data_IF_735668757728
#
_entry.id   IF_735668757728
#
_cell.length_a   1.000
_cell.length_b   1.000
_cell.length_c   1.000
_cell.angle_alpha   90.00
_cell.angle_beta   90.00
_cell.angle_gamma   90.00
#
_symmetry.space_group_name_H-M   'P 1'
#
loop_
_entity.id
_entity.type
_entity.pdbx_description
1 polymer ?
#
# COMPACT_ATOMS: atom_id res chain seq x y z
N UNK A 1 -82.08 -10.91 -43.13
CA UNK A 1 -81.60 -9.49 -42.25
C UNK A 1 -81.07 -9.98 -40.64
N UNK A 2 -81.43 -11.15 -40.23
CA UNK A 2 -80.90 -11.64 -38.93
C UNK A 2 -79.56 -12.39 -38.65
N UNK A 3 -78.94 -12.47 -40.22
CA UNK A 3 -77.33 -13.33 -40.04
C UNK A 3 -76.22 -12.22 -40.21
N UNK A 4 -76.60 -10.89 -40.63
CA UNK A 4 -75.65 -9.69 -40.19
C UNK A 4 -75.05 -8.92 -39.20
N UNK A 5 -76.36 -9.38 -38.62
CA UNK A 5 -76.11 -8.21 -36.99
C UNK A 5 -75.72 -9.06 -36.01
N UNK A 6 -75.37 -10.18 -36.21
CA UNK A 6 -74.46 -10.77 -35.54
C UNK A 6 -73.24 -10.77 -34.87
N UNK A 7 -73.22 -11.09 -36.58
CA UNK A 7 -71.64 -10.77 -36.88
C UNK A 7 -70.79 -9.28 -36.50
N UNK A 8 -71.50 -8.37 -36.34
CA UNK A 8 -71.02 -6.84 -36.07
C UNK A 8 -70.86 -6.90 -34.46
N UNK A 9 -72.01 -7.45 -33.56
CA UNK A 9 -71.74 -7.16 -32.75
C UNK A 9 -70.68 -8.42 -31.66
N UNK A 10 -70.22 -9.45 -32.79
CA UNK A 10 -69.69 -9.96 -32.00
C UNK A 10 -67.76 -9.20 -32.09
N UNK A 11 -67.52 -9.03 -33.50
CA UNK A 11 -66.34 -8.17 -33.85
C UNK A 11 -66.09 -7.10 -32.81
N UNK A 12 -66.85 -6.46 -32.39
CA UNK A 12 -67.07 -5.06 -31.41
C UNK A 12 -66.88 -5.19 -29.76
N UNK A 13 -67.45 -6.83 -29.38
CA UNK A 13 -66.33 -6.86 -28.05
C UNK A 13 -65.48 -7.45 -28.13
N UNK A 14 -64.66 -8.01 -29.09
CA UNK A 14 -63.06 -8.76 -29.16
C UNK A 14 -61.94 -7.44 -29.57
N UNK A 15 -62.55 -6.35 -29.60
CA UNK A 15 -61.63 -4.62 -29.77
C UNK A 15 -61.86 -4.24 -28.82
N UNK A 16 -61.92 -4.33 -27.48
CA UNK A 16 -61.85 -3.48 -25.75
C UNK A 16 -61.57 -4.71 -24.35
N UNK A 17 -60.74 -5.29 -25.14
CA UNK A 17 -59.62 -6.36 -24.16
C UNK A 17 -58.45 -5.96 -24.50
N UNK A 18 -57.87 -5.01 -24.61
CA UNK A 18 -56.68 -4.93 -25.04
C UNK A 18 -56.05 -3.66 -23.85
N UNK A 19 -55.58 -4.50 -22.57
CA UNK A 19 -54.49 -4.12 -21.79
C UNK A 19 -54.28 -2.74 -21.62
N UNK A 20 -55.02 -2.40 -19.89
CA UNK A 20 -54.51 -1.69 -19.25
C UNK A 20 -53.48 -2.55 -18.51
N UNK A 21 -51.98 -1.92 -18.93
CA UNK A 21 -51.21 -1.78 -18.33
C UNK A 21 -50.22 -0.57 -17.85
N UNK A 22 -50.85 -0.39 -16.43
CA UNK A 22 -50.23 0.53 -15.77
C UNK A 22 -48.98 1.29 -16.18
N UNK A 23 -48.63 2.25 -16.19
CA UNK A 23 -47.38 3.09 -15.99
C UNK A 23 -46.35 2.20 -14.97
N UNK A 24 -45.85 0.90 -14.87
CA UNK A 24 -44.37 1.36 -14.28
C UNK A 24 -43.06 1.83 -14.93
N UNK A 25 -42.75 3.13 -14.80
CA UNK A 25 -42.13 3.53 -15.11
C UNK A 25 -41.24 2.43 -13.92
N UNK A 26 -40.75 1.14 -14.04
CA UNK A 26 -39.65 0.35 -13.56
C UNK A 26 -38.56 1.74 -14.24
N UNK A 27 -37.83 2.68 -13.35
CA UNK A 27 -36.64 2.52 -13.79
C UNK A 27 -36.14 1.22 -13.45
N UNK A 28 -35.46 0.87 -14.47
CA UNK A 28 -34.09 -0.11 -14.53
C UNK A 28 -33.30 0.59 -13.82
N UNK A 29 -33.27 -0.13 -12.65
CA UNK A 29 -32.28 -0.11 -12.29
C UNK A 29 -31.16 -0.68 -12.94
N UNK A 30 -30.37 -0.36 -13.86
CA UNK A 30 -28.88 -0.47 -14.47
C UNK A 30 -28.06 -1.03 -12.92
N UNK A 31 -28.23 -2.30 -12.79
CA UNK A 31 -27.30 -3.00 -12.21
C UNK A 31 -26.29 -3.10 -12.48
N UNK A 32 -25.29 -2.24 -12.03
CA UNK A 32 -24.07 -2.00 -12.58
C UNK A 32 -23.41 -3.32 -12.76
N UNK A 33 -23.31 -3.80 -13.92
CA UNK A 33 -22.47 -5.28 -14.51
C UNK A 33 -21.25 -5.01 -13.75
N UNK A 34 -20.74 -5.64 -13.01
CA UNK A 34 -19.00 -5.56 -12.52
C UNK A 34 -18.75 -4.53 -12.26
N UNK A 35 -18.39 -3.34 -11.18
CA UNK A 35 -18.01 -2.49 -10.53
C UNK A 35 -16.38 -2.52 -11.60
N UNK A 36 -15.68 -1.50 -12.15
CA UNK A 36 -14.71 -1.57 -12.84
C UNK A 36 -13.39 -2.04 -12.29
N UNK A 37 -11.98 -2.40 -13.12
CA UNK A 37 -10.88 -2.34 -12.17
C UNK A 37 -10.65 -1.06 -12.07
N UNK A 38 -10.10 -1.21 -10.73
CA UNK A 38 -9.01 -0.31 -10.03
C UNK A 38 -7.49 -0.80 -9.88
N UNK A 39 -6.53 0.18 -10.62
CA UNK A 39 -5.02 0.36 -10.32
C UNK A 39 -4.51 0.86 -9.41
N UNK A 40 -4.07 -0.20 -8.23
CA UNK A 40 -3.10 -0.03 -7.05
C UNK A 40 -1.84 0.10 -7.09
N UNK A 41 -1.41 1.66 -7.60
CA UNK A 41 0.33 1.52 -7.46
C UNK A 41 0.47 1.75 -5.73
N UNK A 42 1.31 1.04 -5.75
CA UNK A 42 2.03 0.83 -4.63
C UNK A 42 3.60 0.10 -4.10
N UNK A 43 4.50 -0.04 -3.16
CA UNK A 43 5.33 -0.36 -3.46
C UNK A 43 5.79 -1.80 -3.07
N UNK A 44 6.82 -2.22 -3.41
CA UNK A 44 7.32 -3.56 -2.89
C UNK A 44 7.45 -4.21 -1.80
N UNK A 45 7.40 -3.66 -0.53
CA UNK A 45 7.83 -3.75 0.94
C UNK A 45 6.03 -3.78 1.24
N UNK A 46 5.15 -3.08 0.59
CA UNK A 46 3.85 -3.02 0.75
C UNK A 46 2.89 -4.29 0.45
N UNK A 47 3.78 -4.37 -0.33
CA UNK A 47 3.46 -6.36 -1.42
C UNK A 47 3.78 -7.34 -0.57
N UNK A 48 4.68 -7.39 -0.45
CA UNK A 48 5.76 -8.33 0.77
C UNK A 48 5.48 -8.71 1.71
N UNK A 49 4.71 -7.31 2.30
CA UNK A 49 4.31 -7.62 3.89
C UNK A 49 3.21 -8.57 3.77
N UNK A 50 2.76 -9.03 3.06
CA UNK A 50 1.12 -9.75 2.83
C UNK A 50 0.07 -9.18 3.01
N UNK A 51 0.09 -8.17 3.64
CA UNK A 51 -0.98 -7.45 4.00
C UNK A 51 -2.53 -7.14 2.71
N UNK A 52 -2.05 -6.60 1.43
CA UNK A 52 -2.83 -6.46 0.38
C UNK A 52 -3.58 -8.06 0.13
N UNK A 53 -2.42 -9.36 0.07
CA UNK A 53 -3.54 -10.36 0.29
C UNK A 53 -4.42 -10.99 1.06
N UNK A 54 -4.47 -10.65 2.38
CA UNK A 54 -5.44 -10.66 3.05
C UNK A 54 -7.07 -9.83 3.23
N UNK A 55 -6.36 -8.38 2.71
CA UNK A 55 -7.61 -6.97 3.05
C UNK A 55 -8.06 -6.76 1.76
N UNK A 56 -7.52 -6.98 0.27
CA UNK A 56 -7.96 -6.63 -1.00
C UNK A 56 -9.19 -7.67 -1.24
N UNK A 57 -9.48 -8.32 -0.94
CA UNK A 57 -10.23 -9.81 -1.24
C UNK A 57 -11.41 -9.41 -0.52
N UNK A 58 -11.56 -8.98 0.80
CA UNK A 58 -12.76 -8.01 1.02
C UNK A 58 -13.23 -6.89 0.94
N UNK A 59 -12.42 -5.81 0.14
CA UNK A 59 -12.93 -4.81 -0.32
C UNK A 59 -13.31 -5.23 -1.93
N UNK A 60 -12.79 -6.16 -2.55
CA UNK A 60 -13.45 -6.96 -3.60
C UNK A 60 -14.96 -7.31 -3.77
N UNK A 61 -15.16 -8.24 -2.85
CA UNK A 61 -16.31 -8.95 -2.55
C UNK A 61 -17.20 -7.34 -2.11
N UNK A 62 -16.61 -6.58 -1.23
CA UNK A 62 -17.82 -5.68 -0.97
C UNK A 62 -18.45 -4.30 -1.93
N UNK A 63 -17.81 -4.02 -2.36
CA UNK A 63 -17.27 -2.55 -3.67
C UNK A 63 -18.02 -3.74 -4.96
N UNK A 64 -17.40 -5.07 -5.40
CA UNK A 64 -17.40 -5.35 -6.61
C UNK A 64 -16.74 -4.73 -7.56
N UNK A 65 -15.61 -4.05 -7.02
CA UNK A 65 -14.53 -3.85 -7.75
C UNK A 65 -13.28 -4.78 -7.93
N UNK A 66 -12.76 -5.11 -8.83
CA UNK A 66 -11.07 -6.09 -8.82
C UNK A 66 -10.13 -4.53 -8.78
N UNK A 67 -8.67 -5.01 -7.86
CA UNK A 67 -8.01 -4.62 -7.86
C UNK A 67 -6.63 -5.01 -8.29
N UNK A 68 -6.32 -4.32 -9.33
CA UNK A 68 -4.79 -4.59 -10.20
C UNK A 68 -3.86 -3.72 -9.40
N UNK A 69 -2.84 -5.02 -8.46
CA UNK A 69 -1.70 -4.53 -7.84
C UNK A 69 -0.17 -4.28 -8.30
N UNK A 70 0.22 -2.83 -8.52
CA UNK A 70 0.91 -2.53 -9.82
C UNK A 70 2.29 -2.22 -8.46
N UNK A 71 3.12 -3.11 -8.43
CA UNK A 71 4.40 -2.88 -6.81
C UNK A 71 5.61 -2.62 -7.26
N UNK A 72 5.87 -0.91 -7.22
CA UNK A 72 7.19 -0.54 -7.44
C UNK A 72 7.69 0.18 -6.58
N UNK A 73 8.81 1.50 -6.92
CA UNK A 73 9.41 2.14 -5.86
C UNK A 73 8.16 2.90 -5.43
N UNK A 74 8.14 3.94 -4.03
CA UNK A 74 7.16 5.13 -4.25
C UNK A 74 7.78 6.08 -4.97
N UNK A 75 8.69 6.40 -5.48
CA UNK A 75 9.05 7.47 -6.84
C UNK A 75 8.12 7.08 -7.98
N UNK A 76 8.38 5.95 -8.31
CA UNK A 76 8.05 5.36 -9.56
C UNK A 76 6.24 5.06 -9.72
N UNK A 77 5.67 4.48 -8.37
CA UNK A 77 4.18 4.81 -8.01
C UNK A 77 3.31 6.23 -7.96
N UNK A 78 4.11 7.17 -7.41
CA UNK A 78 4.05 8.69 -7.62
C UNK A 78 3.74 9.12 -8.92
N UNK A 79 5.14 8.52 -10.14
CA UNK A 79 5.51 8.90 -11.60
C UNK A 79 4.03 8.17 -12.20
N UNK A 80 3.72 6.92 -12.00
CA UNK A 80 2.85 6.33 -12.61
C UNK A 80 0.94 7.12 -12.23
N UNK A 81 1.04 7.79 -11.32
CA UNK A 81 -0.29 8.74 -10.53
C UNK A 81 -0.03 10.15 -11.45
N UNK A 82 1.49 10.51 -11.76
CA UNK A 82 1.52 11.86 -12.46
C UNK A 82 1.17 11.77 -13.89
N UNK A 83 1.51 10.16 -14.48
CA UNK A 83 1.16 10.31 -16.11
C UNK A 83 -0.12 9.76 -16.20
N UNK A 84 -1.12 9.64 -14.82
CA UNK A 84 -2.60 8.42 -15.56
C UNK A 84 -2.35 7.19 -15.65
N UNK A 85 -1.33 6.76 -15.01
CA UNK A 85 -1.01 4.95 -15.25
C UNK A 85 -2.09 4.63 -13.90
N UNK A 86 -2.29 4.96 -13.02
CA UNK A 86 -2.60 4.66 -12.02
C UNK A 86 -4.15 5.16 -11.36
N UNK A 87 -4.85 4.65 -10.80
CA UNK A 87 -6.67 5.29 -10.19
C UNK A 87 -5.92 5.64 -8.83
N UNK A 88 -5.19 5.13 -7.77
CA UNK A 88 -5.26 5.02 -6.61
C UNK A 88 -3.78 4.62 -6.13
N UNK A 89 -3.02 5.35 -4.90
CA UNK A 89 -1.89 5.06 -4.44
C UNK A 89 -1.62 4.71 -3.13
N UNK A 90 -1.14 3.69 -2.77
CA UNK A 90 -0.78 3.70 -1.62
C UNK A 90 0.70 3.73 -1.25
N UNK A 91 1.58 4.21 -0.83
CA UNK A 91 2.94 4.45 -0.54
C UNK A 91 3.47 5.35 0.88
N UNK A 92 4.37 4.94 1.13
CA UNK A 92 5.04 5.33 2.31
C UNK A 92 6.34 6.66 2.22
N UNK A 93 5.89 7.50 1.66
CA UNK A 93 7.29 8.67 1.32
C UNK A 93 6.45 10.15 1.82
N UNK A 94 6.17 10.56 3.47
CA UNK A 94 5.16 11.86 3.20
C UNK A 94 5.73 12.92 2.29
N UNK A 95 6.75 12.92 2.57
CA UNK A 95 7.53 14.38 1.87
C UNK A 95 7.01 14.38 0.91
N UNK A 96 7.69 13.41 -0.30
CA UNK A 96 7.46 13.49 -1.48
C UNK A 96 6.02 13.10 -1.78
N UNK A 97 4.89 12.92 -1.11
CA UNK A 97 3.62 12.74 -0.91
C UNK A 97 3.00 14.17 -1.17
N UNK A 98 3.34 14.92 0.05
CA UNK A 98 3.07 16.19 -0.04
C UNK A 98 3.56 17.08 -0.88
N UNK A 99 4.34 16.65 -1.57
CA UNK A 99 4.98 17.41 -2.90
C UNK A 99 4.03 17.03 -4.31
N UNK A 100 3.37 16.16 -4.44
CA UNK A 100 2.35 14.90 -5.00
C UNK A 100 1.39 16.37 -5.00
N UNK A 101 0.53 16.20 -3.94
CA UNK A 101 -0.97 16.69 -3.41
C UNK A 101 -0.51 18.28 -3.85
N UNK A 102 0.82 18.92 -3.67
CA UNK A 102 0.71 20.11 -4.16
C UNK A 102 0.97 20.31 -5.20
N UNK A 103 1.62 19.34 -6.22
CA UNK A 103 1.60 19.65 -7.22
C UNK A 103 0.36 19.59 -8.21
N UNK A 104 -1.14 19.46 -7.52
CA UNK A 104 -2.24 19.15 -8.41
C UNK A 104 -2.25 17.52 -8.82
N UNK A 105 -1.45 16.30 -8.45
CA UNK A 105 -1.47 15.68 -8.88
C UNK A 105 -2.64 14.18 -8.34
N UNK A 106 -2.92 14.92 -7.03
CA UNK A 106 -4.13 14.33 -6.42
C UNK A 106 -5.44 14.90 -6.46
N UNK A 107 -6.86 13.59 -6.30
CA UNK A 107 -8.18 14.32 -6.34
C UNK A 107 -7.88 15.42 -4.96
N UNK A 108 -9.63 15.74 -4.52
CA UNK A 108 -9.95 17.13 -3.91
C UNK A 108 -9.59 16.74 -2.35
N UNK A 109 -9.63 15.30 -2.07
CA UNK A 109 -9.40 15.17 -0.88
C UNK A 109 -7.92 14.66 -0.63
N UNK A 110 -6.70 14.27 -1.71
CA UNK A 110 -5.56 14.74 -1.25
C UNK A 110 -5.09 13.14 -0.81
N UNK A 111 -4.25 13.50 0.25
CA UNK A 111 -3.44 12.47 1.22
C UNK A 111 -3.97 12.02 2.11
N UNK A 112 -5.12 11.22 3.09
CA UNK A 112 -5.01 10.54 3.62
C UNK A 112 -3.92 9.16 4.58
N UNK A 113 -3.93 9.47 5.86
CA UNK A 113 -3.06 8.75 6.70
C UNK A 113 -3.62 7.41 6.73
N UNK A 114 -3.11 5.84 6.72
CA UNK A 114 -3.85 4.80 6.91
C UNK A 114 -3.06 4.10 7.94
N UNK A 115 -2.03 3.72 8.30
CA UNK A 115 -1.35 3.29 9.28
C UNK A 115 -0.10 3.16 8.88
N UNK A 116 1.15 2.74 10.14
CA UNK A 116 2.10 3.03 9.90
C UNK A 116 2.73 2.13 10.31
N UNK A 117 4.11 1.17 10.09
CA UNK A 117 4.73 0.40 10.49
C UNK A 117 6.05 1.25 11.18
N UNK A 118 7.35 0.36 11.70
CA UNK A 118 8.56 0.87 11.61
C UNK A 118 9.72 0.16 10.70
N UNK A 119 10.78 1.09 10.94
CA UNK A 119 12.23 0.40 10.48
C UNK A 119 12.77 -0.04 11.61
N UNK A 120 13.33 -1.27 11.40
CA UNK A 120 15.05 -1.53 12.16
C UNK A 120 15.65 -1.93 11.99
N UNK A 121 16.76 -1.77 12.46
CA UNK A 121 18.44 -1.93 11.94
C UNK A 121 18.20 -3.67 12.36
N UNK A 122 18.76 -4.74 11.45
CA UNK A 122 19.11 -5.92 11.88
C UNK A 122 20.64 -6.68 11.83
N UNK A 123 21.41 -7.24 12.28
CA UNK A 123 22.77 -7.61 12.77
C UNK A 123 22.64 -8.71 13.46
N UNK A 124 24.11 -9.21 12.85
CA UNK A 124 24.32 -10.25 13.80
C UNK A 124 24.24 -10.23 15.19
N UNK A 125 23.74 -11.38 15.57
CA UNK A 125 24.02 -11.86 17.18
C UNK A 125 25.62 -11.40 18.08
N UNK A 126 26.14 -11.31 17.07
CA UNK A 126 27.62 -11.05 17.62
C UNK A 126 28.23 -9.81 17.73
N UNK A 127 27.26 -8.79 17.28
CA UNK A 127 26.90 -7.17 16.70
C UNK A 127 28.28 -6.61 17.26
N UNK A 128 29.20 -6.67 16.23
CA UNK A 128 31.24 -6.16 15.99
C UNK A 128 30.72 -4.60 16.33
N UNK A 129 29.68 -3.81 15.62
CA UNK A 129 29.65 -2.65 15.81
C UNK A 129 29.30 -2.20 17.04
N UNK A 130 28.62 -2.94 17.78
CA UNK A 130 27.91 -2.62 19.29
C UNK A 130 26.69 -2.03 19.22
N UNK A 131 25.98 -1.98 18.22
CA UNK A 131 24.50 -1.40 18.19
C UNK A 131 23.80 -1.44 19.34
N UNK A 132 23.58 -2.60 20.35
CA UNK A 132 22.48 -2.56 20.50
C UNK A 132 22.77 -2.38 22.02
N UNK A 133 24.32 -1.99 22.47
CA UNK A 133 24.55 -1.67 23.47
C UNK A 133 24.41 -0.41 23.60
N UNK A 134 25.14 0.43 22.51
CA UNK A 134 25.44 2.08 22.67
C UNK A 134 23.93 2.55 22.54
N UNK A 135 23.54 1.68 21.00
CA UNK A 135 22.25 2.91 19.89
C UNK A 135 20.66 1.91 19.84
N UNK A 136 20.76 1.19 21.09
CA UNK A 136 19.36 0.04 20.40
C UNK A 136 18.01 0.89 20.08
N UNK A 137 17.71 2.16 20.24
CA UNK A 137 16.85 3.26 20.51
C UNK A 137 17.58 4.42 19.55
N UNK A 138 18.70 4.41 19.20
CA UNK A 138 18.80 5.54 18.20
C UNK A 138 19.69 5.06 17.21
N UNK A 139 18.59 5.23 16.23
CA UNK A 139 18.99 4.79 14.51
C UNK A 139 20.42 5.46 14.20
N UNK A 140 20.39 6.85 14.66
CA UNK A 140 21.13 7.79 14.14
C UNK A 140 22.70 7.79 14.39
N UNK A 141 23.06 6.97 15.78
CA UNK A 141 23.89 7.21 16.40
C UNK A 141 24.68 4.83 15.86
N UNK A 142 23.11 4.29 15.73
CA UNK A 142 23.42 3.01 14.80
C UNK A 142 24.19 3.01 13.98
N UNK A 143 24.18 3.84 12.93
CA UNK A 143 24.49 3.84 11.73
C UNK A 143 26.08 4.87 11.84
N UNK A 144 25.99 5.74 12.62
CA UNK A 144 27.31 5.85 13.37
C UNK A 144 28.53 4.98 13.30
N UNK A 145 27.77 3.62 14.50
CA UNK A 145 28.27 2.92 15.15
C UNK A 145 29.26 1.90 14.05
N UNK A 146 28.04 1.63 13.32
CA UNK A 146 28.72 0.80 11.80
C UNK A 146 29.23 0.96 11.04
N UNK A 147 28.99 2.68 10.80
CA UNK A 147 30.16 3.63 10.19
C UNK A 147 31.83 3.81 10.70
N UNK A 148 31.83 3.48 12.02
CA UNK A 148 33.15 4.05 12.94
C UNK A 148 33.71 2.49 12.60
N UNK A 149 32.89 1.62 12.83
CA UNK A 149 33.48 0.11 13.05
C UNK A 149 33.57 -0.42 11.30
N UNK A 150 33.33 0.01 10.34
CA UNK A 150 33.56 -0.16 8.93
C UNK A 150 32.45 -1.55 8.78
N UNK A 151 31.84 -1.71 9.74
CA UNK A 151 30.88 -2.98 9.54
C UNK A 151 30.24 -3.05 8.82
N UNK A 152 30.47 -4.79 8.04
CA UNK A 152 29.19 -4.76 6.44
C UNK A 152 27.73 -4.13 7.03
N UNK A 153 27.55 -3.29 5.63
CA UNK A 153 26.06 -2.95 5.53
C UNK A 153 26.13 -2.63 4.57
N UNK A 154 24.48 -3.87 4.07
CA UNK A 154 24.22 -4.19 2.94
C UNK A 154 22.97 -3.44 2.58
N UNK A 155 23.09 -2.59 1.92
CA UNK A 155 21.83 -1.27 0.93
C UNK A 155 21.20 -1.96 0.08
N UNK A 156 19.30 -2.29 -0.25
CA UNK A 156 18.92 -2.22 -0.99
C UNK A 156 19.75 -1.59 -2.74
N UNK A 157 19.85 -0.47 -2.25
CA UNK A 157 20.39 0.13 -3.85
C UNK A 157 19.65 0.16 -4.46
N UNK A 158 18.41 0.52 -4.57
CA UNK A 158 17.32 -0.20 -5.50
C UNK A 158 16.15 1.63 -5.73
N UNK A 159 16.38 2.45 -5.20
CA UNK A 159 16.08 3.33 -4.82
C UNK A 159 13.98 3.34 -4.80
N UNK A 160 14.39 1.91 -3.83
CA UNK A 160 13.15 1.78 -2.99
C UNK A 160 12.28 3.13 -2.06
N UNK A 161 11.24 2.99 -1.68
CA UNK A 161 11.49 3.39 -0.13
C UNK A 161 12.61 2.95 1.11
N UNK A 162 12.36 2.00 1.44
CA UNK A 162 13.69 1.11 2.47
C UNK A 162 15.01 2.29 1.91
N UNK A 163 15.53 1.74 0.54
CA UNK A 163 16.56 2.61 0.54
C UNK A 163 16.44 3.98 0.32
N UNK A 164 15.25 4.46 0.26
CA UNK A 164 15.30 6.03 0.81
C UNK A 164 15.47 6.51 2.02
N UNK A 165 14.63 5.52 3.07
CA UNK A 165 14.96 5.75 4.27
C UNK A 165 16.62 5.56 5.12
N UNK A 166 17.18 4.57 4.12
CA UNK A 166 18.54 4.21 4.43
C UNK A 166 19.08 5.25 4.31
N UNK A 167 19.05 6.10 3.40
CA UNK A 167 20.05 7.15 2.61
C UNK A 167 19.56 8.58 3.38
N UNK A 168 18.09 8.32 3.76
CA UNK A 168 17.87 10.08 5.01
C UNK A 168 18.61 9.51 6.17
N UNK A 169 18.75 8.50 6.43
CA UNK A 169 19.27 8.61 7.85
C UNK A 169 20.76 8.64 7.54
N UNK A 170 21.55 8.40 7.17
CA UNK A 170 22.76 8.44 7.11
C UNK A 170 23.27 10.13 6.52
N UNK A 171 22.44 10.51 5.73
CA UNK A 171 22.38 12.18 5.59
C UNK A 171 22.25 12.64 6.99
N UNK A 172 20.90 12.19 7.87
CA UNK A 172 20.71 13.14 9.16
C UNK A 172 22.04 12.75 10.30
N UNK A 173 22.88 12.03 10.21
CA UNK A 173 23.83 11.59 10.52
C UNK A 173 25.09 12.18 10.23
N UNK A 174 25.17 12.91 9.04
CA UNK A 174 26.18 13.75 8.45
C UNK A 174 27.06 12.94 7.87
N UNK A 175 26.70 11.50 7.91
CA UNK A 175 26.94 10.40 7.39
C UNK A 175 27.20 10.14 5.74
N UNK A 176 28.37 9.56 4.86
CA UNK A 176 27.97 9.36 3.71
C UNK A 176 28.81 8.02 3.50
N UNK A 177 28.05 6.62 3.39
CA UNK A 177 28.78 5.40 3.41
C UNK A 177 29.48 5.44 2.18
N UNK A 178 30.57 4.40 2.12
CA UNK A 178 31.63 4.48 1.00
C UNK A 178 32.68 3.39 1.43
N UNK A 179 33.05 2.77 0.48
CA UNK A 179 34.05 1.92 0.64
C UNK A 179 33.16 0.26 0.77
N UNK A 180 34.17 -0.88 0.81
CA UNK A 180 33.52 -2.23 0.42
C UNK A 180 33.20 -3.23 1.65
N UNK A 181 32.68 -2.38 2.66
CA UNK A 181 31.97 -2.25 3.91
C UNK A 181 30.13 -2.37 3.45
N UNK A 182 30.38 -1.64 2.62
CA UNK A 182 28.79 -0.71 2.44
C UNK A 182 28.55 -0.93 1.12
N UNK A 183 27.80 -2.19 1.13
CA UNK A 183 27.39 -3.31 0.29
C UNK A 183 25.95 -3.44 -0.76
N UNK A 184 26.29 -2.61 -2.05
CA UNK A 184 25.16 -1.87 -3.21
C UNK A 184 24.55 -3.23 -3.43
N UNK A 185 22.97 -3.84 -3.00
CA UNK A 185 22.69 -5.23 -3.31
C UNK A 185 21.96 -4.97 -4.79
N UNK A 186 21.26 -4.07 -4.74
CA UNK A 186 20.72 -3.77 -6.03
C UNK A 186 19.36 -4.71 -6.25
N UNK A 187 18.75 -5.20 -5.10
CA UNK A 187 17.88 -6.25 -4.80
C UNK A 187 16.94 -6.45 -3.92
N UNK A 188 15.64 -6.86 -3.96
CA UNK A 188 14.55 -6.69 -3.32
C UNK A 188 14.88 -7.07 -1.56
N UNK A 189 14.51 -6.59 -0.56
CA UNK A 189 14.32 -6.90 0.92
C UNK A 189 14.62 -8.27 1.33
N UNK A 190 13.86 -9.08 0.92
CA UNK A 190 14.38 -10.14 1.35
C UNK A 190 15.98 -11.00 1.22
N UNK A 191 16.21 -10.13 -0.37
CA UNK A 191 17.24 -10.89 -0.79
C UNK A 191 18.38 -10.30 0.14
N UNK A 192 17.92 -9.07 0.48
CA UNK A 192 19.13 -8.36 0.96
C UNK A 192 19.49 -8.45 2.54
N UNK A 193 18.80 -8.95 3.09
CA UNK A 193 18.25 -9.93 4.37
C UNK A 193 19.20 -10.95 4.78
N UNK A 194 19.17 -11.61 3.36
CA UNK A 194 19.91 -13.15 3.28
C UNK A 194 21.03 -13.00 2.96
N UNK A 195 21.45 -11.84 2.09
CA UNK A 195 23.16 -11.63 2.18
C UNK A 195 23.63 -11.01 2.74
N UNK A 196 22.81 -9.92 3.83
CA UNK A 196 23.17 -9.66 5.19
C UNK A 196 23.76 -10.52 6.09
N UNK A 197 22.49 -11.53 6.29
CA UNK A 197 23.37 -13.23 7.09
C UNK A 197 24.33 -13.98 6.22
N UNK A 198 24.22 -14.28 5.34
CA UNK A 198 25.75 -14.76 5.17
C UNK A 198 26.86 -13.42 5.07
N UNK A 199 26.90 -12.45 5.13
CA UNK A 199 28.12 -11.37 4.84
C UNK A 199 28.35 -11.43 6.88
N UNK A 200 27.51 -11.80 7.19
CA UNK A 200 26.81 -11.45 9.16
C UNK A 200 27.33 -10.00 9.10
N UNK A 201 26.37 -9.18 8.57
CA UNK A 201 26.21 -8.21 8.23
C UNK A 201 24.95 -6.93 8.83
N UNK A 202 24.78 -6.00 8.91
CA UNK A 202 24.00 -5.12 9.20
C UNK A 202 22.82 -4.93 7.73
N UNK A 203 21.44 -5.00 8.01
CA UNK A 203 20.61 -3.75 6.91
C UNK A 203 19.66 -3.02 7.48
N UNK A 204 19.29 -1.69 7.18
CA UNK A 204 17.83 -1.69 7.56
C UNK A 204 16.86 -2.28 6.75
N UNK A 205 15.33 -2.79 7.58
CA UNK A 205 14.47 -3.76 7.22
C UNK A 205 13.26 -2.70 7.48
N UNK A 206 12.18 -3.31 6.78
CA UNK A 206 10.77 -2.89 7.34
C UNK A 206 10.46 -4.11 8.44
N UNK A 207 9.62 -3.84 9.38
CA UNK A 207 9.67 -4.43 10.87
C UNK A 207 8.91 -5.93 9.68
N UNK A 208 7.57 -5.34 8.75
CA UNK A 208 6.73 -6.33 8.62
C UNK A 208 7.76 -7.73 7.63
N UNK A 209 7.80 -6.97 6.49
CA UNK A 209 8.89 -7.89 5.71
C UNK A 209 10.53 -8.40 6.51
N UNK A 210 10.95 -7.69 8.39
CA UNK A 210 11.85 -8.81 8.82
C UNK A 210 10.97 -9.98 9.69
N UNK A 211 10.00 -9.21 10.30
CA UNK A 211 8.90 -11.15 10.67
C UNK A 211 8.52 -11.86 9.77
N UNK A 212 8.27 -11.70 8.13
CA UNK A 212 8.25 -12.14 7.15
C UNK A 212 9.54 -13.28 7.12
N UNK A 213 10.51 -12.64 6.38
CA UNK A 213 11.86 -13.63 6.59
C UNK A 213 12.93 -13.57 6.81
N UNK A 214 13.08 -13.07 8.31
CA UNK A 214 14.14 -13.18 9.19
C UNK A 214 13.90 -14.29 9.96
N UNK A 215 13.05 -14.91 10.38
CA UNK A 215 13.30 -15.99 10.65
C UNK A 215 13.99 -17.38 10.24
N UNK A 216 14.44 -17.43 9.34
CA UNK A 216 15.58 -18.16 8.65
C UNK A 216 17.02 -17.62 8.74
N UNK A 217 17.18 -16.49 9.32
CA UNK A 217 18.50 -16.06 9.14
C UNK A 217 18.91 -16.16 11.00
N UNK A 218 20.21 -15.70 10.50
CA UNK A 218 20.87 -15.81 12.20
C UNK A 218 21.05 -14.18 12.64
N UNK A 219 20.36 -13.36 12.12
CA UNK A 219 20.42 -12.29 12.27
C UNK A 219 19.63 -11.65 13.33
N UNK A 220 19.18 -10.40 13.87
CA UNK A 220 18.60 -9.84 15.08
C UNK A 220 18.12 -8.83 15.21
N UNK A 221 17.54 -8.28 15.61
CA UNK A 221 17.10 -6.74 15.59
C UNK A 221 18.10 -6.25 16.64
N UNK A 222 18.88 -4.98 16.37
CA UNK A 222 19.44 -4.90 16.99
C UNK A 222 19.40 -3.13 17.15
N UNK A 223 18.71 -2.87 16.75
CA UNK A 223 18.52 -1.40 17.29
C UNK A 223 16.66 -1.26 16.54
N UNK A 224 15.52 -0.61 17.48
CA UNK A 224 14.29 -0.75 17.02
C UNK A 224 13.21 1.18 17.80
N UNK A 225 12.64 1.22 17.55
CA UNK A 225 11.65 2.13 18.48
C UNK A 225 12.54 3.24 18.57
N UNK A 226 13.17 3.91 17.70
CA UNK A 226 13.50 5.06 17.87
C UNK A 226 12.68 6.20 18.45
N UNK A 227 13.00 6.96 19.47
CA UNK A 227 12.01 8.04 19.83
C UNK A 227 11.65 9.87 19.36
N UNK A 228 12.97 9.72 18.00
CA UNK A 228 12.78 10.52 17.21
C UNK A 228 11.59 10.32 16.61
N UNK A 229 11.32 9.58 16.06
CA UNK A 229 10.64 8.87 14.76
C UNK A 229 11.22 8.25 13.72
N UNK A 230 12.71 8.90 13.82
CA UNK A 230 12.94 8.15 12.26
C UNK A 230 12.98 7.05 11.80
N UNK A 231 12.37 6.04 12.69
CA UNK A 231 12.27 4.76 11.93
C UNK A 231 10.40 4.65 11.93
N UNK A 232 10.42 5.42 11.91
CA UNK A 232 8.45 5.82 11.19
C UNK A 232 8.78 5.61 9.76
N UNK A 233 7.55 4.29 9.56
CA UNK A 233 7.19 4.13 8.25
C UNK A 233 5.46 5.00 7.93
N UNK A 234 5.07 5.83 7.92
CA UNK A 234 3.78 6.48 7.46
C UNK A 234 3.43 5.75 6.07
N UNK A 235 2.10 5.18 6.02
CA UNK A 235 1.71 5.08 4.89
C UNK A 235 0.00 6.16 4.77
N UNK A 236 0.59 6.14 3.01
CA UNK A 236 -0.56 7.46 2.95
C UNK A 236 -1.37 6.63 1.72
N UNK A 237 -2.38 7.19 1.62
CA UNK A 237 -3.68 6.51 0.54
C UNK A 237 -3.79 8.17 -0.41
N UNK A 238 -3.88 7.94 -1.91
CA UNK A 238 -4.03 8.99 -2.36
C UNK A 238 -4.61 8.79 -3.71
N UNK A 239 -5.77 9.42 -3.89
CA UNK A 239 -6.35 9.18 -5.22
C UNK A 239 -5.93 10.03 -6.41
N UNK A 240 -5.55 9.81 -7.32
CA UNK A 240 -5.25 10.37 -9.09
C UNK A 240 -5.88 11.13 -8.92
N UNK A 241 -5.62 12.47 -9.20
CA UNK A 241 -6.20 13.51 -10.12
C UNK A 241 -6.97 12.94 -11.29
N UNK A 242 -8.13 13.11 -11.60
CA UNK A 242 -9.27 12.81 -12.65
C UNK A 242 -9.28 13.15 -13.79
N UNK A 243 -8.74 14.61 -13.57
CA UNK A 243 -8.21 15.68 -14.59
C UNK A 243 -7.44 14.93 -15.40
N UNK A 244 -6.74 13.82 -14.77
CA UNK A 244 -5.12 13.84 -16.22
C UNK A 244 -5.44 12.85 -17.27
N UNK A 245 -7.00 11.90 -17.18
CA UNK A 245 -7.07 11.57 -18.53
C UNK A 245 -8.20 11.13 -17.74
N UNK A 246 -9.35 10.36 -19.14
CA UNK A 246 -10.40 9.92 -19.02
C UNK A 246 -10.82 8.22 -18.61
N UNK A 247 -9.38 7.78 -18.64
CA UNK A 247 -9.11 6.22 -18.02
C UNK A 247 -9.46 6.20 -16.98
N UNK A 248 -9.26 6.90 -15.60
CA UNK A 248 -8.41 7.02 -14.51
C UNK A 248 -10.56 6.67 -13.45
N UNK A 249 -10.26 5.40 -13.00
CA UNK A 249 -11.37 4.84 -12.35
C UNK A 249 -11.28 5.66 -11.07
N UNK A 250 -11.84 7.18 -10.92
CA UNK A 250 -11.55 7.84 -9.72
C UNK A 250 -13.01 7.19 -9.09
N UNK A 251 -14.11 6.67 -9.32
CA UNK A 251 -15.21 5.81 -8.59
C UNK A 251 -14.97 5.08 -7.76
N UNK A 252 -14.42 4.33 -8.43
CA UNK A 252 -13.47 2.79 -7.64
C UNK A 252 -12.56 3.30 -6.94
N UNK A 253 -11.53 4.36 -6.82
CA UNK A 253 -10.13 5.28 -6.36
C UNK A 253 -11.09 5.68 -4.82
N UNK A 254 -11.87 6.24 -5.50
CA UNK A 254 -12.78 7.34 -4.22
C UNK A 254 -13.23 6.22 -2.93
N UNK A 255 -13.88 4.90 -3.58
CA UNK A 255 -14.67 3.83 -2.90
C UNK A 255 -13.56 3.30 -2.06
N UNK A 256 -12.19 2.99 -2.80
CA UNK A 256 -11.20 2.37 -2.34
C UNK A 256 -10.26 2.92 -0.90
N UNK A 257 -10.27 4.00 -0.88
CA UNK A 257 -9.75 5.34 -0.67
C UNK A 257 -10.79 5.60 0.91
N UNK A 258 -11.60 5.36 0.57
CA UNK A 258 -13.09 5.34 1.83
C UNK A 258 -13.08 3.90 2.52
N UNK A 259 -12.73 3.27 1.76
CA UNK A 259 -12.84 1.62 2.48
C UNK A 259 -11.63 1.34 3.09
N UNK A 260 -10.66 1.80 2.76
CA UNK A 260 -9.01 1.74 3.43
C UNK A 260 -9.02 2.16 4.68
N UNK A 261 -9.76 3.63 5.15
CA UNK A 261 -9.54 4.45 6.16
C UNK A 261 -10.28 4.35 7.16
N UNK A 262 -11.82 2.91 6.55
CA UNK A 262 -13.17 3.00 7.63
C UNK A 262 -12.55 2.34 8.57
N UNK A 263 -13.33 2.24 10.06
CA UNK A 263 -12.91 1.55 11.36
C UNK A 263 -13.04 0.00 11.28
N UNK A 264 -13.74 -0.24 10.01
CA UNK A 264 -13.68 -1.90 9.91
C UNK A 264 -12.43 -2.56 9.16
N UNK A 265 -12.04 -1.82 8.26
CA UNK A 265 -10.65 -2.18 7.60
C UNK A 265 -9.83 -1.75 8.38
N UNK A 266 -9.71 -0.57 9.40
CA UNK A 266 -8.44 -0.32 9.82
C UNK A 266 -8.38 -1.55 11.45
N UNK A 267 -9.79 -2.45 11.34
CA UNK A 267 -9.17 -3.15 12.62
C UNK A 267 -8.97 -4.28 11.71
N UNK A 268 -8.88 -4.19 10.58
CA UNK A 268 -8.38 -5.64 9.92
C UNK A 268 -6.94 -5.08 9.76
N UNK A 269 -6.43 -3.99 9.45
CA UNK A 269 -4.90 -3.84 9.22
C UNK A 269 -4.44 -4.06 10.87
N UNK A 270 -5.59 -3.85 11.88
CA UNK A 270 -4.78 -3.85 13.33
C UNK A 270 -4.58 -4.91 13.95
N UNK A 271 -5.13 -6.09 13.42
CA UNK A 271 -5.67 -7.42 13.36
C UNK A 271 -4.15 -8.54 12.62
N UNK A 272 -4.16 -7.97 11.40
CA UNK A 272 -2.83 -8.30 10.97
C UNK A 272 -1.36 -8.65 11.50
N UNK A 273 -1.13 -9.96 11.36
CA UNK A 273 0.53 -10.56 11.41
C UNK A 273 -0.12 -11.18 13.47
N UNK A 274 -0.60 -10.77 14.07
CA UNK A 274 -1.44 -10.84 15.30
C UNK A 274 -1.10 -12.22 15.60
N UNK A 275 -1.76 -12.76 14.59
CA UNK A 275 -2.15 -14.25 15.25
C UNK A 275 -0.36 -15.13 14.84
N UNK A 276 -0.20 -14.81 13.68
CA UNK A 276 1.12 -15.73 13.19
C UNK A 276 2.54 -14.96 14.09
N UNK A 277 2.93 -14.01 14.14
CA UNK A 277 3.79 -13.07 15.14
C UNK A 277 3.72 -12.74 16.50
N UNK A 278 2.19 -12.99 16.88
CA UNK A 278 2.36 -12.50 18.31
C UNK A 278 2.22 -11.23 18.50
N UNK A 279 2.05 -10.06 17.35
CA UNK A 279 2.26 -8.49 17.66
C UNK A 279 1.78 -8.05 15.75
N UNK A 280 0.79 -7.46 16.09
CA UNK A 280 0.15 -6.25 14.86
C UNK A 280 1.72 -5.98 13.89
N UNK A 281 1.82 -6.11 12.25
CA UNK A 281 2.67 -5.90 11.68
C UNK A 281 2.38 -4.32 11.67
N UNK A 282 1.31 -3.84 11.31
CA UNK A 282 0.59 -2.51 11.13
C UNK A 282 -0.30 -1.93 12.32
N UNK A 283 0.05 -0.61 12.65
CA UNK A 283 -0.34 -0.09 13.62
C UNK A 283 -1.59 1.13 12.49
N UNK A 284 -2.79 0.85 12.63
CA UNK A 284 -4.02 1.97 12.24
C UNK A 284 -3.87 3.31 12.55
N UNK A 285 -4.22 4.09 11.89
CA UNK A 285 -3.94 5.36 12.22
C UNK A 285 -4.78 6.55 11.39
N UNK A 286 -5.57 5.92 10.31
CA UNK A 286 -6.78 6.96 9.50
C UNK A 286 -7.50 7.21 10.51
N UNK A 287 -7.83 8.73 10.51
CA UNK A 287 -8.85 10.02 11.29
C UNK A 287 -10.00 10.05 10.27
#
# INVERSE_FOLDING_TARGET
>A
MKKRIFAVILALTMALSMTVLLSGCGSEEESADGSGTIILATTTSTKDSGLLDAILPVFEEESGYTVDVVSVGSGEAMTMGENGEADVLLVHSPAAEEEYVAGGHADEDGRMDVMYNDFVIVGPEADPAGVSANAGDDAIAAFGDIMENQATFVSRADESGTHTKELSIWEEAGLTPSGEWYVEAAAGMADVITMADEMSGYTLADRATWLNVGGDTSLTILCEKDPSGVLYNQYGVICVNPDKNENINHEGAKAFQEWIVSDETQSLIGEYGVEEYGEALFVPNAQ
#
